data_IF_471486278749
#
_entry.id   IF_471486278749
#
_cell.length_a   1.000
_cell.length_b   1.000
_cell.length_c   1.000
_cell.angle_alpha   90.00
_cell.angle_beta   90.00
_cell.angle_gamma   90.00
#
_symmetry.space_group_name_H-M   'P 1'
#
loop_
_entity.id
_entity.type
_entity.pdbx_description
1 polymer ?
#
# COMPACT_ATOMS: atom_id res chain seq x y z
N UNK A 1 -32.15 2.99 15.46
CA UNK A 1 -31.73 1.84 15.44
C UNK A 1 -31.26 1.01 17.24
N UNK A 2 -31.99 -0.17 17.08
CA UNK A 2 -32.17 -1.40 17.91
C UNK A 2 -30.58 -1.75 18.43
N UNK A 3 -30.44 -1.81 19.87
CA UNK A 3 -29.49 -2.30 20.62
C UNK A 3 -28.71 -3.39 19.91
N UNK A 4 -29.34 -4.75 19.48
CA UNK A 4 -29.45 -5.80 19.21
C UNK A 4 -28.54 -5.07 17.11
N UNK A 5 -28.73 -4.60 16.83
CA UNK A 5 -28.76 -4.63 15.39
C UNK A 5 -27.09 -3.41 15.42
N UNK A 6 -26.88 -2.75 16.58
CA UNK A 6 -25.68 -1.67 16.83
C UNK A 6 -24.59 -2.97 17.26
N UNK A 7 -25.00 -4.26 18.11
CA UNK A 7 -24.11 -4.86 18.38
C UNK A 7 -23.42 -6.24 17.26
N UNK A 8 -24.80 -5.90 16.35
CA UNK A 8 -24.19 -7.27 15.44
C UNK A 8 -23.11 -6.49 14.39
N UNK A 9 -23.53 -5.01 14.00
CA UNK A 9 -22.64 -3.69 13.40
C UNK A 9 -21.39 -4.22 14.07
N UNK A 10 -20.96 -4.27 15.18
CA UNK A 10 -19.68 -4.13 15.43
C UNK A 10 -19.21 -4.97 15.84
N UNK A 11 -20.00 -6.55 15.75
CA UNK A 11 -19.64 -8.09 15.50
C UNK A 11 -18.97 -8.37 14.17
N UNK A 12 -19.59 -7.64 13.39
CA UNK A 12 -19.73 -7.54 11.90
C UNK A 12 -18.18 -6.76 11.30
N UNK A 13 -17.76 -5.67 12.28
CA UNK A 13 -16.43 -4.55 12.03
C UNK A 13 -15.43 -5.52 12.10
N UNK A 14 -15.70 -6.06 14.05
CA UNK A 14 -14.80 -6.95 14.73
C UNK A 14 -14.14 -8.14 13.64
N UNK A 15 -14.87 -9.10 12.92
CA UNK A 15 -14.14 -9.73 11.85
C UNK A 15 -13.30 -9.48 10.81
N UNK A 16 -14.03 -8.22 10.39
CA UNK A 16 -13.03 -7.74 9.30
C UNK A 16 -11.97 -7.27 9.59
N UNK A 17 -11.59 -6.28 11.15
CA UNK A 17 -10.65 -5.86 11.59
C UNK A 17 -9.84 -7.51 11.86
N UNK A 18 -10.13 -8.76 12.36
CA UNK A 18 -9.88 -9.81 12.50
C UNK A 18 -8.70 -10.54 11.13
N UNK A 19 -9.43 -10.43 10.16
CA UNK A 19 -9.21 -10.76 8.89
C UNK A 19 -8.22 -9.83 7.90
N UNK A 20 -8.42 -8.17 8.23
CA UNK A 20 -7.67 -7.26 7.82
C UNK A 20 -6.27 -7.49 8.14
N UNK A 21 -4.91 -7.72 7.08
CA UNK A 21 -3.92 -7.08 7.20
C UNK A 21 -3.40 -5.48 7.59
N UNK A 22 -4.03 -4.72 7.01
CA UNK A 22 -3.99 -3.27 7.25
C UNK A 22 -5.53 -2.44 6.85
N UNK A 23 -5.64 -1.47 7.73
CA UNK A 23 -6.51 -0.92 7.71
C UNK A 23 -6.05 0.87 6.99
N UNK A 24 -6.81 1.37 6.27
CA UNK A 24 -6.89 3.01 5.74
C UNK A 24 -7.96 3.64 5.91
N UNK A 25 -8.07 5.37 6.80
CA UNK A 25 -8.94 5.67 6.85
C UNK A 25 -8.81 6.57 5.88
N UNK A 26 -10.15 7.33 5.62
CA UNK A 26 -10.45 8.11 4.21
C UNK A 26 -11.75 8.61 4.53
N UNK A 27 -11.51 10.52 4.20
CA UNK A 27 -12.60 11.29 4.64
C UNK A 27 -13.21 10.77 3.09
N UNK A 28 -14.56 10.75 2.82
CA UNK A 28 -15.38 10.82 2.00
C UNK A 28 -16.48 11.89 1.59
N UNK A 29 -16.38 12.92 2.17
CA UNK A 29 -17.62 14.19 2.33
C UNK A 29 -17.31 14.64 1.28
N UNK A 30 -18.60 14.71 0.58
CA UNK A 30 -19.12 15.27 -0.91
C UNK A 30 -18.64 14.46 -2.19
N UNK A 31 -18.57 13.31 -1.54
CA UNK A 31 -18.66 11.78 -3.08
C UNK A 31 -19.90 11.89 -3.81
N UNK A 32 -20.01 11.76 -5.00
CA UNK A 32 -21.14 11.26 -5.27
C UNK A 32 -21.21 9.45 -5.22
N UNK A 33 -22.92 8.79 -5.46
CA UNK A 33 -23.00 7.72 -5.38
C UNK A 33 -22.20 6.63 -6.14
N UNK A 34 -21.64 7.43 -7.46
CA UNK A 34 -21.28 6.79 -8.95
C UNK A 34 -19.77 6.71 -8.25
N UNK A 35 -18.78 7.91 -8.13
CA UNK A 35 -17.63 7.77 -7.64
C UNK A 35 -17.55 6.91 -6.37
N UNK A 36 -18.09 6.69 -5.64
CA UNK A 36 -17.96 5.97 -4.38
C UNK A 36 -17.89 4.20 -4.80
N UNK A 37 -18.80 4.09 -6.19
CA UNK A 37 -19.36 2.66 -6.41
C UNK A 37 -17.80 2.61 -7.34
N UNK A 38 -17.09 3.49 -8.20
CA UNK A 38 -15.86 3.09 -8.86
C UNK A 38 -14.83 2.49 -8.06
N UNK A 39 -14.98 3.51 -6.77
CA UNK A 39 -13.64 3.61 -5.81
C UNK A 39 -13.95 1.76 -5.12
N UNK A 40 -15.12 1.33 -4.79
CA UNK A 40 -15.22 -0.03 -4.20
C UNK A 40 -14.77 -1.09 -5.13
N UNK A 41 -15.63 -1.19 -7.00
CA UNK A 41 -14.75 -1.35 -7.58
C UNK A 41 -13.49 -2.07 -7.86
N UNK A 42 -12.41 -0.68 -7.83
CA UNK A 42 -11.31 -0.78 -8.30
C UNK A 42 -10.35 -1.27 -6.88
N UNK A 43 -11.37 -0.94 -5.33
CA UNK A 43 -10.43 -1.74 -4.19
C UNK A 43 -10.54 -3.28 -4.02
N UNK A 44 -12.18 -3.30 -4.66
CA UNK A 44 -11.67 -4.68 -4.48
C UNK A 44 -11.78 -5.74 -5.46
N UNK A 45 -10.84 -5.62 -6.73
CA UNK A 45 -10.08 -5.88 -7.74
C UNK A 45 -8.80 -6.15 -7.08
N UNK A 46 -8.53 -5.36 -5.83
CA UNK A 46 -7.02 -5.69 -5.07
C UNK A 46 -7.12 -6.77 -3.95
N UNK A 47 -8.23 -7.05 -3.32
CA UNK A 47 -8.88 -7.83 -2.22
C UNK A 47 -8.99 -6.49 -1.22
N UNK A 48 -9.49 -5.62 -1.45
CA UNK A 48 -9.73 -4.72 0.00
C UNK A 48 -11.35 -4.20 -0.41
N UNK A 49 -11.79 -3.70 0.73
CA UNK A 49 -12.97 -3.18 0.85
C UNK A 49 -13.36 -1.91 1.63
N UNK A 50 -14.12 -0.93 0.56
CA UNK A 50 -14.30 -0.03 1.62
C UNK A 50 -15.91 -0.16 2.01
N UNK A 51 -16.21 0.03 3.46
CA UNK A 51 -16.92 0.16 4.12
C UNK A 51 -16.78 1.86 4.89
N UNK A 52 -18.13 2.07 4.87
CA UNK A 52 -18.66 3.44 6.14
C UNK A 52 -19.39 2.54 7.04
N UNK A 53 -18.96 3.20 8.19
CA UNK A 53 -19.03 2.66 9.35
C UNK A 53 -19.62 4.05 10.20
N UNK A 54 -20.25 4.05 10.97
CA UNK A 54 -20.85 5.00 12.04
C UNK A 54 -19.63 4.91 13.33
N UNK A 55 -18.86 5.90 13.39
CA UNK A 55 -17.79 6.59 14.17
C UNK A 55 -17.81 6.21 15.99
N UNK A 56 -18.90 6.35 15.85
CA UNK A 56 -19.41 5.44 17.35
C UNK A 56 -18.90 4.07 17.64
N UNK A 57 -19.37 3.67 16.87
CA UNK A 57 -19.54 1.53 16.78
C UNK A 57 -17.98 1.68 16.00
N UNK A 58 -17.17 2.25 15.35
CA UNK A 58 -16.20 1.63 14.82
C UNK A 58 -15.05 1.72 16.31
N UNK A 59 -15.13 3.03 16.93
CA UNK A 59 -14.56 3.41 18.12
C UNK A 59 -14.96 2.05 19.41
N UNK A 60 -15.72 1.62 19.60
CA UNK A 60 -16.37 0.74 20.10
C UNK A 60 -15.89 -0.39 20.21
N UNK A 61 -15.78 -0.68 18.60
CA UNK A 61 -15.07 -1.91 18.18
C UNK A 61 -13.40 -2.09 18.52
N UNK A 62 -12.69 -0.86 17.90
CA UNK A 62 -11.80 -0.65 18.37
C UNK A 62 -10.74 -0.54 19.79
N UNK A 63 -11.85 -0.55 20.87
CA UNK A 63 -11.81 0.00 22.50
C UNK A 63 -11.14 -1.44 22.68
N UNK A 64 -9.87 -1.80 23.30
CA UNK A 64 -9.07 -2.87 23.81
C UNK A 64 -8.07 -3.57 23.02
N UNK A 65 -7.92 -3.15 21.78
CA UNK A 65 -7.79 -3.60 20.93
C UNK A 65 -6.37 -2.47 20.19
N UNK A 66 -5.18 -3.48 19.72
CA UNK A 66 -4.25 -2.55 19.10
C UNK A 66 -4.36 -1.46 17.78
N UNK A 67 -5.27 -1.38 17.20
CA UNK A 67 -6.10 -0.92 16.84
C UNK A 67 -6.71 0.40 16.80
N UNK A 68 -6.63 0.87 18.11
CA UNK A 68 -7.15 1.64 19.54
C UNK A 68 -6.37 3.40 18.95
N UNK A 69 -4.95 3.25 18.95
CA UNK A 69 -4.47 4.59 18.10
C UNK A 69 -5.59 5.31 16.99
N UNK A 70 -6.46 3.96 16.03
CA UNK A 70 -7.12 4.66 14.93
C UNK A 70 -8.47 5.44 15.31
N UNK A 71 -9.10 5.29 16.94
CA UNK A 71 -10.30 6.07 17.78
C UNK A 71 -9.88 7.41 17.47
N UNK A 72 -8.25 8.03 17.71
CA UNK A 72 -8.40 9.22 18.09
C UNK A 72 -8.64 10.32 16.36
N UNK A 73 -8.54 9.56 15.28
CA UNK A 73 -8.49 9.75 14.03
C UNK A 73 -9.91 9.58 13.35
N UNK A 74 -11.13 9.20 14.04
CA UNK A 74 -12.55 8.68 13.66
C UNK A 74 -13.31 9.74 14.19
N UNK A 75 -12.79 11.14 13.10
CA UNK A 75 -13.51 12.35 12.97
C UNK A 75 -14.38 12.73 12.09
N UNK A 76 -15.48 13.44 11.73
CA UNK A 76 -15.97 13.73 10.88
C UNK A 76 -16.79 12.50 9.71
N UNK A 77 -16.73 12.66 8.44
CA UNK A 77 -17.79 11.68 7.41
C UNK A 77 -16.12 10.74 7.17
N UNK A 78 -15.95 9.90 7.88
CA UNK A 78 -14.53 9.02 7.87
C UNK A 78 -15.13 7.30 7.33
N UNK A 79 -14.81 6.79 6.47
CA UNK A 79 -15.05 5.60 5.74
C UNK A 79 -13.23 4.54 6.53
N UNK A 80 -14.08 3.39 6.47
CA UNK A 80 -12.49 2.61 6.40
C UNK A 80 -12.31 1.48 5.85
N UNK A 81 -11.19 1.18 4.88
CA UNK A 81 -11.05 0.67 4.15
C UNK A 81 -9.82 -0.82 5.09
N UNK A 82 -10.22 -1.85 4.50
CA UNK A 82 -10.26 -3.20 4.52
C UNK A 82 -9.17 -3.77 3.93
N UNK A 83 -7.93 -3.87 4.57
CA UNK A 83 -7.00 -4.33 3.01
C UNK A 83 -6.93 -5.99 3.96
N UNK A 84 -7.33 -6.82 2.69
CA UNK A 84 -7.03 -8.77 3.24
C UNK A 84 -5.75 -9.06 2.16
N UNK A 85 -5.49 -8.25 1.41
CA UNK A 85 -4.20 -9.01 0.49
C UNK A 85 -2.99 -8.00 0.96
N UNK A 86 -2.39 -7.86 -0.71
CA UNK A 86 -0.83 -7.32 -0.65
C UNK A 86 -1.13 -5.13 -0.53
N UNK A 87 -1.19 -5.06 0.29
CA UNK A 87 -1.21 -3.95 1.09
C UNK A 87 -0.71 -2.70 0.16
N UNK A 88 0.94 -3.08 -0.59
CA UNK A 88 0.79 -1.69 -1.22
C UNK A 88 0.20 -1.63 -2.69
N UNK A 89 -0.51 -2.80 -3.18
CA UNK A 89 -1.26 -2.84 -3.94
C UNK A 89 -3.06 -1.91 -3.70
N UNK A 90 -3.20 -2.41 -2.59
CA UNK A 90 -4.35 -1.31 -2.15
C UNK A 90 -4.05 -0.24 -1.97
N UNK A 91 -2.94 0.08 -1.37
CA UNK A 91 -2.30 1.60 -1.08
C UNK A 91 -1.98 2.31 -2.12
N UNK A 92 -1.81 1.94 -3.44
CA UNK A 92 -2.08 2.09 -5.14
C UNK A 92 -3.42 2.78 -5.39
N UNK A 93 -3.74 1.88 -5.36
CA UNK A 93 -4.86 1.76 -5.67
C UNK A 93 -6.45 2.49 -4.78
N UNK A 94 -5.45 3.24 -3.95
CA UNK A 94 -6.58 3.74 -3.25
C UNK A 94 -5.99 5.52 -3.34
N UNK A 95 -4.30 5.35 -3.53
CA UNK A 95 -3.96 6.44 -4.06
C UNK A 95 -4.09 7.10 -5.16
N UNK A 96 -4.76 6.41 -6.45
CA UNK A 96 -5.11 6.25 -7.71
C UNK A 96 -6.66 7.41 -7.30
N UNK A 97 -6.97 6.13 -6.54
CA UNK A 97 -8.81 6.70 -6.19
C UNK A 97 -8.83 7.90 -6.05
N UNK A 98 -8.22 8.83 -4.88
CA UNK A 98 -7.48 10.05 -4.05
C UNK A 98 -7.34 10.74 -5.11
N UNK A 99 -5.97 10.77 -6.35
CA UNK A 99 -6.04 11.53 -6.95
C UNK A 99 -6.72 11.52 -8.36
N UNK A 100 -7.82 11.10 -8.75
CA UNK A 100 -9.25 10.98 -9.30
C UNK A 100 -10.32 11.87 -8.92
N UNK A 101 -10.34 11.50 -7.52
CA UNK A 101 -11.55 12.26 -7.23
C UNK A 101 -11.07 13.37 -5.56
N UNK A 102 -10.62 14.09 -5.85
CA UNK A 102 -9.72 15.19 -4.76
C UNK A 102 -11.07 15.66 -3.82
N UNK A 103 -12.13 14.94 -3.68
CA UNK A 103 -12.77 14.52 -2.42
C UNK A 103 -12.53 13.31 -1.35
N UNK A 104 -11.91 12.34 -1.88
CA UNK A 104 -11.68 11.22 -1.29
C UNK A 104 -10.10 12.01 -0.67
N UNK A 105 -9.76 12.60 0.98
CA UNK A 105 -9.06 12.48 1.51
C UNK A 105 -8.38 11.40 2.03
N UNK A 106 -7.12 10.70 1.97
CA UNK A 106 -6.27 10.00 3.13
C UNK A 106 -6.31 10.70 4.29
N UNK A 107 -6.80 10.18 5.75
CA UNK A 107 -6.63 10.47 6.77
C UNK A 107 -5.07 9.86 7.54
N UNK A 108 -5.09 8.41 7.55
CA UNK A 108 -4.10 7.92 8.51
C UNK A 108 -4.64 6.33 7.75
N UNK A 109 -3.52 5.64 8.13
CA UNK A 109 -3.17 4.24 8.07
C UNK A 109 -3.17 3.54 8.89
N UNK A 110 -3.21 2.28 9.15
CA UNK A 110 -2.89 1.14 10.75
C UNK A 110 -2.10 0.73 9.99
N UNK A 111 -0.80 -0.53 10.18
CA UNK A 111 -0.66 -1.63 9.59
C UNK A 111 0.97 -2.17 10.36
N UNK A 112 0.38 -3.65 11.28
CA UNK A 112 1.42 -3.93 11.88
C UNK A 112 1.32 -3.66 13.34
N UNK A 113 0.72 -3.02 13.75
CA UNK A 113 0.58 -2.12 15.47
C UNK A 113 0.78 -0.66 15.29
N UNK A 114 1.41 0.18 13.90
CA UNK A 114 2.08 0.98 13.93
C UNK A 114 1.08 1.85 13.07
N UNK A 115 0.57 3.33 13.42
CA UNK A 115 0.21 4.41 12.89
C UNK A 115 0.56 4.88 11.66
N UNK A 116 0.40 4.71 10.33
CA UNK A 116 0.83 5.44 9.61
C UNK A 116 0.15 7.20 8.87
N UNK A 117 0.85 7.74 8.29
CA UNK A 117 0.89 8.96 7.71
C UNK A 117 0.31 9.21 6.37
N UNK A 118 -0.18 9.99 6.28
CA UNK A 118 -0.06 9.89 4.67
C UNK A 118 0.60 10.22 3.75
N UNK A 119 2.07 10.51 3.86
CA UNK A 119 3.09 10.44 3.38
C UNK A 119 3.27 8.92 3.49
N UNK A 120 3.35 8.67 4.23
CA UNK A 120 3.74 6.90 5.01
C UNK A 120 2.57 5.94 3.37
N UNK A 121 1.68 6.24 3.22
CA UNK A 121 0.58 5.51 2.71
C UNK A 121 1.21 5.76 1.10
N UNK A 122 1.40 7.03 0.74
CA UNK A 122 2.21 7.65 -0.70
C UNK A 122 3.02 6.84 -1.01
N UNK A 123 4.05 6.60 -0.20
CA UNK A 123 5.21 6.08 -0.09
C UNK A 123 5.28 4.48 -0.11
N UNK A 124 3.60 3.82 0.02
CA UNK A 124 3.66 2.58 0.01
C UNK A 124 2.96 2.11 -1.43
N UNK A 125 2.10 3.38 -1.54
CA UNK A 125 2.04 3.10 -2.82
C UNK A 125 3.17 3.38 -3.75
N UNK A 126 4.03 4.06 -3.62
CA UNK A 126 5.06 4.02 -4.74
C UNK A 126 5.87 2.61 -4.77
N UNK A 127 5.57 1.52 -4.02
CA UNK A 127 6.66 0.41 -4.19
C UNK A 127 5.97 -0.28 -5.24
N UNK A 128 6.82 -1.26 -5.88
CA UNK A 128 6.61 -2.33 -6.48
C UNK A 128 5.53 -3.61 -6.08
N UNK A 129 5.43 -4.66 -6.80
CA UNK A 129 5.07 -5.60 -6.70
C UNK A 129 5.69 -6.43 -5.80
N UNK A 130 5.18 -7.43 -5.17
CA UNK A 130 6.23 -8.18 -3.88
C UNK A 130 7.25 -9.02 -4.46
N UNK A 131 7.07 -9.22 -6.33
CA UNK A 131 7.89 -10.00 -6.44
C UNK A 131 9.43 -9.35 -7.24
N UNK A 132 8.39 -7.86 -7.10
CA UNK A 132 10.22 -7.35 -7.51
C UNK A 132 11.04 -6.77 -6.54
N UNK A 133 10.13 -6.52 -5.29
CA UNK A 133 10.98 -6.46 -4.16
C UNK A 133 11.60 -7.63 -4.03
N UNK A 134 11.27 -8.92 -4.13
CA UNK A 134 12.04 -9.40 -3.67
C UNK A 134 13.44 -9.56 -4.79
N UNK A 135 12.81 -9.42 -6.25
CA UNK A 135 14.67 -9.65 -6.81
C UNK A 135 15.14 -8.29 -6.67
N UNK A 136 15.00 -7.06 -6.08
CA UNK A 136 15.41 -6.25 -5.76
C UNK A 136 16.52 -6.55 -4.66
N UNK A 137 15.78 -7.25 -3.53
CA UNK A 137 16.44 -7.68 -2.34
C UNK A 137 17.76 -8.74 -2.89
N UNK A 138 17.42 -9.74 -3.64
CA UNK A 138 18.25 -10.71 -4.26
C UNK A 138 18.97 -9.89 -4.94
N UNK A 139 18.80 -8.76 -5.95
CA UNK A 139 20.18 -8.22 -6.44
C UNK A 139 21.08 -7.29 -5.52
N UNK A 140 20.86 -6.92 -4.83
CA UNK A 140 21.34 -6.43 -3.39
C UNK A 140 22.49 -7.23 -2.83
N UNK A 141 21.67 -8.30 -2.85
CA UNK A 141 22.68 -9.29 -1.79
C UNK A 141 23.83 -9.73 -2.98
N UNK A 142 23.92 -9.82 -4.28
CA UNK A 142 24.42 -10.41 -5.49
C UNK A 142 25.31 -8.93 -5.64
N UNK A 143 25.19 -7.96 -5.62
CA UNK A 143 26.15 -6.80 -5.90
C UNK A 143 27.42 -6.35 -5.24
N UNK A 144 27.36 -6.92 -4.18
CA UNK A 144 29.21 -6.96 -4.24
C UNK A 144 29.76 -7.91 -4.55
N UNK A 145 29.45 -8.91 -4.72
CA UNK A 145 30.04 -9.84 -5.80
C UNK A 145 30.21 -9.61 -6.88
N UNK A 146 29.22 -9.52 -7.70
CA UNK A 146 29.27 -8.93 -9.21
C UNK A 146 30.55 -7.42 -9.58
N UNK A 147 30.53 -6.98 -8.16
CA UNK A 147 31.22 -5.37 -7.90
C UNK A 147 32.39 -5.93 -8.03
N UNK A 148 33.02 -7.01 -7.08
CA UNK A 148 34.19 -7.79 -6.97
C UNK A 148 34.93 -8.44 -8.65
N UNK A 149 33.94 -9.13 -9.27
CA UNK A 149 34.40 -9.76 -10.18
C UNK A 149 34.68 -8.90 -11.39
N UNK A 150 33.75 -7.88 -11.45
CA UNK A 150 33.96 -6.36 -12.41
C UNK A 150 35.02 -5.89 -12.24
N UNK A 151 35.90 -5.61 -11.01
CA UNK A 151 37.48 -5.17 -11.08
C UNK A 151 37.99 -6.28 -11.91
N UNK A 152 37.71 -7.42 -11.36
CA UNK A 152 38.90 -8.27 -11.84
C UNK A 152 38.90 -8.18 -13.68
N UNK A 153 37.54 -8.67 -13.63
CA UNK A 153 37.07 -8.60 -15.11
C UNK A 153 37.77 -7.33 -16.30
N UNK A 154 37.98 -6.09 -15.03
CA UNK A 154 37.99 -4.76 -15.86
C UNK A 154 39.52 -4.86 -16.57
N UNK A 155 40.65 -5.60 -16.47
CA UNK A 155 41.78 -5.50 -17.08
C UNK A 155 41.40 -5.80 -18.39
N UNK A 156 41.05 -7.60 -18.43
CA UNK A 156 41.44 -8.57 -19.30
C UNK A 156 40.18 -7.83 -20.11
N UNK A 157 39.18 -7.60 -20.18
CA UNK A 157 38.03 -6.79 -20.84
C UNK A 157 38.61 -5.42 -21.98
N UNK A 158 39.34 -4.71 -20.98
CA UNK A 158 40.14 -3.30 -21.65
C UNK A 158 41.00 -4.13 -22.59
N UNK A 159 42.06 -4.87 -22.39
CA UNK A 159 42.29 -5.70 -23.26
C UNK A 159 41.91 -6.08 -24.77
N UNK A 160 41.09 -6.51 -24.89
CA UNK A 160 40.40 -7.17 -25.32
C UNK A 160 39.82 -6.01 -26.36
N UNK A 161 38.57 -5.32 -25.83
CA UNK A 161 38.22 -3.62 -26.29
C UNK A 161 39.36 -3.17 -27.06
N UNK A 162 40.30 -3.11 -26.74
CA UNK A 162 41.08 -2.40 -27.59
C UNK A 162 41.92 -3.24 -28.70
N UNK A 163 42.45 -3.99 -28.15
CA UNK A 163 42.24 -5.33 -29.59
C UNK A 163 41.19 -4.97 -30.44
N UNK A 164 39.65 -5.38 -30.18
CA UNK A 164 38.52 -4.85 -31.20
C UNK A 164 38.66 -3.48 -31.92
N UNK A 165 39.16 -2.65 -31.46
CA UNK A 165 39.36 -1.43 -32.45
C UNK A 165 40.50 -0.77 -32.75
N UNK A 166 41.53 -2.29 -33.14
CA UNK A 166 42.52 -1.72 -33.94
C UNK A 166 41.94 -2.77 -34.95
N UNK A 167 41.58 -3.60 -34.30
CA UNK A 167 41.40 -4.74 -35.57
C UNK A 167 39.89 -4.03 -36.68
N UNK A 168 39.07 -3.61 -36.07
CA UNK A 168 37.88 -2.46 -36.88
C UNK A 168 38.90 -1.46 -37.35
N UNK A 169 39.78 -0.66 -37.30
CA UNK A 169 40.66 0.43 -37.55
C UNK A 169 41.78 -0.17 -39.25
N UNK A 170 41.80 -1.79 -38.85
CA UNK A 170 42.72 -2.13 -39.59
C UNK A 170 41.67 -2.91 -40.77
N UNK A 171 40.63 -3.36 -40.86
CA UNK A 171 39.52 -3.71 -41.71
C UNK A 171 38.82 -2.57 -42.56
N UNK A 172 38.82 -1.07 -42.22
CA UNK A 172 38.23 0.03 -42.82
C UNK A 172 39.50 0.68 -43.80
#
# INVERSE_FOLDING_TARGET
MDRNAKVAWRDDVVKYLDKSSALFLAQYQGMTVEELSEMRRALKAVNAEFRVVKNTIAKKAVEGRKEEVIASDLKNQTGIVFVFGDVAAAAKAFCEASKKNEKLKPVTGYMEEAKLDVKQIEALASLPPRDVLVAKILGSLVAPHRGMLGVVQGVPRALVSVLNQIKETKSA
#
